data_IF_214382019635
#
_entry.id   IF_214382019635
#
_cell.length_a   1.000
_cell.length_b   1.000
_cell.length_c   1.000
_cell.angle_alpha   90.00
_cell.angle_beta   90.00
_cell.angle_gamma   90.00
#
_symmetry.space_group_name_H-M   'P 1'
#
loop_
_entity.id
_entity.type
_entity.pdbx_description
1 polymer ?
#
# COMPACT_ATOMS: atom_id res chain seq x y z
N UNK A 1 0.56 2.43 -15.14
CA UNK A 1 0.10 2.11 -13.94
C UNK A 1 -0.86 2.71 -13.29
N UNK A 2 -2.59 2.82 -13.11
CA UNK A 2 -3.07 2.91 -12.71
C UNK A 2 -3.69 2.32 -11.17
N UNK A 3 -3.11 3.54 -10.50
CA UNK A 3 -3.92 3.69 -9.37
C UNK A 3 -5.01 3.64 -9.68
N UNK A 4 -6.08 3.34 -8.28
CA UNK A 4 -7.27 3.59 -8.05
C UNK A 4 -7.83 4.87 -7.98
N UNK A 5 -8.94 5.29 -8.50
CA UNK A 5 -9.41 6.71 -8.10
C UNK A 5 -10.38 7.10 -6.89
N UNK A 6 -10.31 8.42 -6.09
CA UNK A 6 -10.96 8.40 -4.93
C UNK A 6 -12.02 9.89 -5.60
N UNK A 7 -13.12 9.22 -5.73
CA UNK A 7 -14.09 10.31 -5.60
C UNK A 7 -15.11 10.98 -4.73
N UNK A 8 -15.57 11.91 -3.88
CA UNK A 8 -16.19 11.95 -2.57
C UNK A 8 -16.24 11.14 -1.56
N UNK A 9 -14.90 10.69 -1.49
CA UNK A 9 -14.71 9.64 -0.36
C UNK A 9 -15.07 8.43 -0.89
N UNK A 10 -15.41 7.70 -2.07
CA UNK A 10 -15.46 6.47 -2.12
C UNK A 10 -14.55 6.12 -3.22
N UNK A 11 -14.40 4.21 -3.67
CA UNK A 11 -13.40 4.37 -4.34
C UNK A 11 -14.29 3.71 -5.56
N UNK A 12 -13.52 4.39 -6.76
CA UNK A 12 -14.34 4.69 -8.09
C UNK A 12 -14.03 2.83 -8.58
N UNK A 13 -14.53 2.12 -8.78
CA UNK A 13 -14.41 0.77 -9.42
C UNK A 13 -13.97 0.85 -10.72
N UNK A 14 -12.70 0.16 -10.85
CA UNK A 14 -12.09 0.31 -12.58
C UNK A 14 -13.65 -0.30 -13.20
N UNK A 15 -13.51 -0.39 -14.77
CA UNK A 15 -14.11 -0.76 -15.81
C UNK A 15 -13.96 -1.39 -16.59
N UNK A 16 -12.31 -2.38 -16.55
CA UNK A 16 -10.93 -2.78 -17.29
C UNK A 16 -11.56 -4.05 -16.81
N UNK A 17 -10.98 -5.19 -17.39
CA UNK A 17 -10.76 -6.26 -17.19
C UNK A 17 -9.79 -6.54 -15.67
N UNK A 18 -10.40 -7.94 -15.07
CA UNK A 18 -8.89 -8.22 -14.06
C UNK A 18 -9.28 -7.21 -12.78
N UNK A 19 -8.21 -6.85 -12.05
CA UNK A 19 -8.32 -5.97 -10.64
C UNK A 19 -8.46 -4.29 -11.19
N UNK A 20 -8.02 -4.71 -12.25
CA UNK A 20 -7.93 -2.77 -12.59
C UNK A 20 -6.61 -2.28 -12.38
N UNK A 21 -5.82 -3.11 -11.56
CA UNK A 21 -4.07 -2.93 -11.36
C UNK A 21 -3.57 -3.50 -11.72
N UNK A 22 -2.14 -2.66 -12.43
CA UNK A 22 -0.97 -2.98 -12.81
C UNK A 22 0.09 -3.49 -12.31
N UNK A 23 1.25 -4.26 -11.83
CA UNK A 23 2.62 -3.92 -10.88
C UNK A 23 3.32 -3.17 -12.24
N UNK A 24 4.34 -2.46 -11.81
CA UNK A 24 5.51 -1.44 -11.94
C UNK A 24 6.91 -2.87 -11.84
N UNK A 25 7.10 -4.01 -13.18
CA UNK A 25 8.05 -4.76 -12.80
C UNK A 25 9.66 -4.27 -12.82
N UNK A 26 9.92 -2.77 -13.26
CA UNK A 26 10.94 -2.26 -12.95
C UNK A 26 10.87 -1.22 -11.95
N UNK A 27 10.41 -0.95 -10.81
CA UNK A 27 10.02 -0.81 -9.62
C UNK A 27 10.22 -1.79 -8.36
N UNK A 28 9.57 -3.20 -8.80
CA UNK A 28 9.68 -4.27 -8.07
C UNK A 28 10.94 -4.96 -7.92
N UNK A 29 11.98 -5.33 -9.33
CA UNK A 29 13.49 -5.45 -8.74
C UNK A 29 13.91 -4.11 -8.43
N UNK A 30 13.79 -3.07 -8.22
CA UNK A 30 14.22 -1.96 -7.07
C UNK A 30 14.22 -1.98 -5.75
N UNK A 31 13.08 -2.23 -5.52
CA UNK A 31 12.78 -2.57 -4.60
C UNK A 31 11.97 -4.07 -4.05
N UNK A 32 12.95 -5.28 -4.29
CA UNK A 32 12.48 -6.62 -3.25
C UNK A 32 12.24 -6.72 -2.00
N UNK A 33 11.61 -7.75 -2.30
CA UNK A 33 11.33 -8.08 -0.82
C UNK A 33 11.99 -8.38 0.28
N UNK A 34 11.87 -7.42 1.56
CA UNK A 34 13.05 -7.86 2.38
C UNK A 34 12.38 -8.36 3.88
N UNK A 35 13.02 -8.97 4.84
CA UNK A 35 13.03 -9.64 5.93
C UNK A 35 12.77 -8.27 6.92
N UNK A 36 11.69 -8.15 7.46
CA UNK A 36 11.69 -6.75 8.53
C UNK A 36 11.62 -7.23 10.12
N UNK A 37 11.90 -6.66 11.14
CA UNK A 37 11.26 -7.22 12.30
C UNK A 37 9.82 -6.78 12.67
N UNK A 38 9.22 -7.81 13.34
CA UNK A 38 8.18 -7.28 13.67
C UNK A 38 8.35 -5.22 14.42
N UNK A 39 7.41 -4.48 13.82
CA UNK A 39 7.06 -3.19 14.39
C UNK A 39 6.67 -3.12 15.95
N UNK A 40 7.70 -2.29 16.35
CA UNK A 40 7.19 -2.28 17.89
C UNK A 40 6.18 -0.85 17.73
N UNK A 41 4.90 -1.33 17.89
CA UNK A 41 3.41 -0.13 17.67
C UNK A 41 3.97 0.55 19.75
N UNK A 42 3.99 1.59 19.76
CA UNK A 42 3.37 2.13 20.98
C UNK A 42 2.66 2.50 21.77
N UNK A 43 2.64 2.05 22.88
CA UNK A 43 1.29 2.40 24.06
C UNK A 43 1.75 2.90 24.98
N UNK A 44 0.32 3.06 25.09
CA UNK A 44 0.07 3.80 26.60
C UNK A 44 1.08 4.12 27.76
N UNK A 45 1.99 2.86 27.34
CA UNK A 45 2.96 2.64 28.58
C UNK A 45 4.51 3.25 27.88
N UNK A 46 4.85 3.44 26.73
CA UNK A 46 5.16 3.89 26.24
C UNK A 46 5.66 5.60 26.19
N UNK A 47 4.53 6.09 26.34
CA UNK A 47 4.44 7.43 26.10
C UNK A 47 4.84 8.06 27.84
N UNK A 48 6.22 8.46 27.73
CA UNK A 48 6.19 8.68 29.18
C UNK A 48 5.45 9.81 29.72
N UNK A 49 5.67 10.81 30.93
CA UNK A 49 4.89 11.65 31.82
C UNK A 49 5.04 12.81 30.98
#
# INVERSE_FOLDING_TARGET
>A
MNPFEVENGYIALPQGPGLGLELREEVLGRYPYREFPLRHLPTYRDEGP
#
